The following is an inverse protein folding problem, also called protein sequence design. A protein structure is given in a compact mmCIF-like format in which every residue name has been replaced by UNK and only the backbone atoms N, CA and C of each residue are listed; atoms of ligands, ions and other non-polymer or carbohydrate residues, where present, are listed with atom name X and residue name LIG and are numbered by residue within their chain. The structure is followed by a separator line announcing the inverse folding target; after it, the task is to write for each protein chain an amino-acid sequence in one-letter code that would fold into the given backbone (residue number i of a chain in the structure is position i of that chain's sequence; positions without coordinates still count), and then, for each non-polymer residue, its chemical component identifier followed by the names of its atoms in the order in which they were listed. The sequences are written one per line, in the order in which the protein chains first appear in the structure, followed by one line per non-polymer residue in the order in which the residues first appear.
data_IF_744057182663
#
_entry.id   IF_744057182663
#
_cell.length_a   1.000
_cell.length_b   1.000
_cell.length_c   1.000
_cell.angle_alpha   90.00
_cell.angle_beta   90.00
_cell.angle_gamma   90.00
#
_symmetry.space_group_name_H-M   'P 1'
#
loop_
_entity.id
_entity.type
_entity.pdbx_description
1 polymer ?
#
# COMPACT_ATOMS: atom_id res chain seq x y z
N UNK A 1 -4.67 7.29 -3.38
CA UNK A 1 -5.95 7.36 -3.36
C UNK A 1 -5.86 6.50 -4.46
N UNK A 2 -6.57 5.23 -4.47
CA UNK A 2 -6.63 4.04 -5.79
C UNK A 2 -8.37 3.98 -5.51
N UNK A 3 -8.08 3.22 -7.34
CA UNK A 3 -9.22 2.56 -7.75
C UNK A 3 -9.19 1.36 -7.67
N UNK A 4 -10.59 0.98 -7.31
CA UNK A 4 -10.79 -0.64 -7.59
C UNK A 4 -10.59 -1.68 -8.48
N UNK A 5 -9.48 -2.80 -8.60
CA UNK A 5 -9.36 -3.13 -9.89
C UNK A 5 -10.40 -3.39 -10.76
N UNK A 6 -11.89 -3.51 -10.60
CA UNK A 6 -12.89 -3.23 -11.58
C UNK A 6 -12.81 -1.99 -12.06
N UNK A 7 -12.44 -0.53 -11.70
CA UNK A 7 -12.77 0.62 -11.86
C UNK A 7 -14.05 1.06 -11.29
N UNK A 8 -14.96 0.72 -10.66
CA UNK A 8 -16.17 0.80 -10.24
C UNK A 8 -16.29 1.82 -8.90
N UNK A 9 -14.96 1.61 -8.43
CA UNK A 9 -14.95 2.58 -7.04
C UNK A 9 -13.56 3.24 -6.78
N UNK A 10 -13.67 4.13 -5.96
CA UNK A 10 -12.38 5.31 -6.00
C UNK A 10 -12.59 5.15 -4.23
N UNK A 11 -11.34 5.15 -4.19
CA UNK A 11 -10.96 4.64 -2.37
C UNK A 11 -10.24 6.45 -1.91
N UNK A 12 -10.08 6.65 -1.24
CA UNK A 12 -9.81 8.22 -0.87
C UNK A 12 -9.33 7.98 0.41
N UNK A 13 -8.04 7.60 1.22
CA UNK A 13 -7.57 7.71 2.69
C UNK A 13 -7.36 9.11 2.62
N UNK A 14 -7.38 9.98 3.74
CA UNK A 14 -8.07 11.44 4.54
C UNK A 14 -6.87 11.19 5.89
N UNK A 15 -6.72 12.27 5.78
CA UNK A 15 -5.68 12.67 7.11
C UNK A 15 -6.72 12.87 8.45
N UNK A 16 -7.93 12.96 8.35
CA UNK A 16 -9.43 13.25 8.91
C UNK A 16 -9.97 11.68 9.51
N UNK A 17 -8.88 10.71 9.56
CA UNK A 17 -9.08 8.97 10.05
C UNK A 17 -9.91 8.75 9.22
N UNK A 18 -10.69 9.26 8.11
CA UNK A 18 -11.66 8.55 7.34
C UNK A 18 -11.27 8.02 5.96
N UNK A 19 -11.88 7.32 5.23
CA UNK A 19 -11.59 6.63 3.95
C UNK A 19 -13.29 7.20 3.39
N UNK A 20 -12.85 8.03 2.23
CA UNK A 20 -13.62 8.31 1.40
C UNK A 20 -14.51 7.31 -0.01
N UNK A 21 -14.88 6.85 -0.46
CA UNK A 21 -15.60 5.97 -1.15
C UNK A 21 -16.41 6.77 -2.04
N UNK A 22 -16.01 7.00 -3.18
CA UNK A 22 -17.02 7.24 -4.74
C UNK A 22 -16.99 6.31 -5.56
N UNK A 23 -18.35 6.27 -5.87
CA UNK A 23 -18.26 5.15 -6.95
C UNK A 23 -18.32 6.10 -8.34
N UNK A 24 -17.79 5.56 -9.80
CA UNK A 24 -17.02 5.60 -10.57
C UNK A 24 -17.78 4.77 -11.90
N UNK A 25 -18.15 5.87 -12.86
CA UNK A 25 -18.64 5.63 -13.76
C UNK A 25 -18.08 5.89 -15.37
N UNK A 26 -18.42 6.17 -16.26
CA UNK A 26 -17.66 6.62 -17.64
C UNK A 26 -16.81 6.54 -17.38
N UNK A 27 -16.05 5.28 -17.52
CA UNK A 27 -14.40 4.92 -17.49
C UNK A 27 -13.29 5.80 -16.89
N UNK A 28 -13.98 6.50 -15.16
CA UNK A 28 -13.03 7.23 -14.61
C UNK A 28 -13.44 8.94 -14.83
N UNK A 29 -14.81 8.59 -15.63
CA UNK A 29 -14.96 10.86 -15.86
C UNK A 29 -16.17 11.10 -15.02
N UNK A 30 -16.79 10.09 -14.45
CA UNK A 30 -18.08 10.49 -13.68
C UNK A 30 -17.92 9.85 -12.51
N UNK A 31 -18.58 10.89 -11.36
CA UNK A 31 -18.09 10.60 -9.88
C UNK A 31 -19.38 10.65 -8.64
N UNK A 32 -19.62 9.37 -8.38
CA UNK A 32 -20.77 10.52 -7.15
C UNK A 32 -20.62 9.43 -5.90
N UNK A 33 -20.86 10.41 -4.33
CA UNK A 33 -20.18 9.95 -3.61
C UNK A 33 -21.00 8.45 -2.78
N UNK A 34 -20.23 7.24 -2.46
CA UNK A 34 -21.03 6.48 -1.39
C UNK A 34 -21.40 6.85 -0.55
N UNK A 35 -20.07 6.99 0.35
CA UNK A 35 -20.03 7.25 1.80
C UNK A 35 -18.75 7.81 2.17
N UNK A 36 -18.33 7.17 3.52
CA UNK A 36 -17.42 7.06 4.22
C UNK A 36 -17.15 5.90 5.42
N UNK A 37 -16.07 5.13 5.15
CA UNK A 37 -15.60 4.34 5.91
C UNK A 37 -14.98 5.19 7.11
N UNK A 38 -15.50 5.05 8.55
CA UNK A 38 -15.38 5.42 9.65
C UNK A 38 -14.46 4.68 10.70
N UNK A 39 -13.64 4.65 11.66
CA UNK A 39 -13.25 3.28 12.68
C UNK A 39 -11.77 3.50 12.96
N UNK A 40 -10.96 4.14 12.15
CA UNK A 40 -9.52 4.61 12.87
C UNK A 40 -8.96 5.62 13.42
N UNK A 41 -8.32 5.68 14.50
CA UNK A 41 -7.47 6.28 15.59
C UNK A 41 -7.23 7.27 15.19
N UNK A 42 -6.50 6.91 13.79
CA UNK A 42 -5.60 8.32 13.34
C UNK A 42 -5.41 8.25 11.49
N UNK A 43 -5.02 9.12 11.02
CA UNK A 43 -4.52 9.61 9.77
C UNK A 43 -4.06 7.81 9.11
N UNK A 44 -5.11 7.80 7.62
CA UNK A 44 -5.15 6.73 6.89
C UNK A 44 -3.67 6.91 5.75
N UNK A 45 -2.66 6.39 6.18
CA UNK A 45 -1.31 6.20 5.54
C UNK A 45 -1.27 5.12 4.48
N UNK A 46 -2.21 3.85 3.93
CA UNK A 46 -2.07 3.14 2.83
C UNK A 46 -3.32 2.46 2.89
N UNK A 47 -3.91 2.08 1.71
CA UNK A 47 -4.87 1.13 0.99
C UNK A 47 -4.51 0.26 0.01
N UNK A 48 -5.49 -0.82 0.14
CA UNK A 48 -4.85 -2.19 -0.79
C UNK A 48 -6.61 -2.44 -0.64
N UNK A 49 -7.07 -2.96 -2.22
CA UNK A 49 -8.04 -3.27 -2.52
C UNK A 49 -8.01 -4.74 -3.03
N UNK A 50 -9.03 -5.75 -2.75
CA UNK A 50 -8.98 -7.03 -2.87
C UNK A 50 -9.01 -7.16 -4.33
N UNK A 51 -8.67 -8.62 -5.20
CA UNK A 51 -8.90 -8.59 -6.37
C UNK A 51 -9.82 -8.46 -6.87
N UNK A 52 -11.30 -8.87 -6.23
CA UNK A 52 -12.52 -9.01 -6.46
C UNK A 52 -13.04 -7.67 -6.36
N UNK A 53 -12.12 -6.94 -6.00
CA UNK A 53 -13.10 -5.46 -5.94
C UNK A 53 -13.91 -5.01 -4.49
N UNK A 54 -14.57 -5.81 -4.08
CA UNK A 54 -15.15 -6.52 -2.56
C UNK A 54 -14.56 -5.97 -1.40
N UNK A 55 -13.41 -5.48 -0.84
CA UNK A 55 -12.91 -5.52 -0.14
C UNK A 55 -11.76 -4.40 0.12
N UNK A 56 -11.39 -3.71 0.76
CA UNK A 56 -10.42 -3.03 0.94
C UNK A 56 -9.47 -3.16 2.63
N UNK A 57 -8.42 -3.15 2.79
CA UNK A 57 -7.83 -3.06 3.71
C UNK A 57 -7.01 -2.02 3.76
N UNK A 58 -6.66 -1.32 5.14
CA UNK A 58 -5.95 -0.07 5.36
C UNK A 58 -5.58 0.09 6.52
N UNK A 59 -4.16 0.89 6.19
CA UNK A 59 -3.34 1.40 7.11
C UNK A 59 -3.64 2.42 7.96
N UNK A 60 -3.23 2.84 9.10
CA UNK A 60 -3.13 4.28 9.73
C UNK A 60 -1.74 4.53 10.61
N UNK A 61 -1.37 5.70 10.70
CA UNK A 61 -0.41 5.93 12.00
C UNK A 61 -0.68 5.59 13.13
N UNK A 62 -2.00 5.31 13.61
CA UNK A 62 -1.74 4.50 15.05
C UNK A 62 -0.95 2.95 14.85
N UNK A 63 -0.86 2.46 13.45
CA UNK A 63 -0.39 1.49 13.28
C UNK A 63 -1.35 -0.32 13.24
N UNK A 64 -2.67 0.94 13.01
CA UNK A 64 -4.14 -0.25 12.92
C UNK A 64 -4.01 -0.68 11.54
N UNK A 65 -4.45 -1.84 11.30
CA UNK A 65 -5.00 -2.78 10.05
C UNK A 65 -6.32 -3.04 10.62
N UNK A 66 -7.29 -2.12 9.59
CA UNK A 66 -8.74 -2.47 9.32
C UNK A 66 -8.93 -3.04 7.81
N UNK A 67 -10.17 -3.23 8.05
CA UNK A 67 -10.88 -3.81 6.48
C UNK A 67 -12.51 -3.48 6.49
N UNK A 68 -12.64 -3.61 5.66
CA UNK A 68 -13.51 -2.28 4.70
C UNK A 68 -14.58 -3.61 3.48
N UNK A 69 -15.71 -3.21 3.44
CA UNK A 69 -16.82 -3.15 2.16
C UNK A 69 -16.54 -2.03 2.11
N UNK A 70 -15.92 -1.16 0.69
CA UNK A 70 -16.63 -0.15 0.24
C UNK A 70 -17.48 0.13 -0.25
N UNK A 71 -18.31 -0.64 -0.89
CA UNK A 71 -19.76 -0.49 -1.60
C UNK A 71 -20.69 -0.06 -0.56
N UNK A 72 -20.26 -0.80 0.78
CA UNK A 72 -21.63 -0.27 2.10
C UNK A 72 -21.06 0.15 2.91
N UNK A 73 -19.70 0.72 3.05
CA UNK A 73 -18.99 1.82 4.15
C UNK A 73 -18.86 1.16 5.02
N UNK A 74 -18.72 -0.02 5.37
CA UNK A 74 -19.11 -0.15 6.74
C UNK A 74 -17.36 -1.14 6.93
N UNK A 75 -17.08 -1.44 7.84
CA UNK A 75 -15.88 -2.24 8.53
C UNK A 75 -16.52 -3.67 8.93
N UNK A 76 -15.14 -4.54 8.27
CA UNK A 76 -15.40 -5.74 8.46
C UNK A 76 -14.60 -6.38 10.05
N UNK A 77 -15.59 -6.66 10.76
CA UNK A 77 -14.28 -7.51 12.19
C UNK A 77 -14.24 -8.64 11.88
N UNK A 78 -14.62 -9.56 11.09
CA UNK A 78 -14.48 -10.76 11.50
C UNK A 78 -13.34 -11.28 10.65
N UNK A 79 -12.51 -11.91 11.55
CA UNK A 79 -11.56 -12.76 11.26
C UNK A 79 -11.38 -13.69 9.56
N UNK A 80 -11.96 -14.57 10.16
CA UNK A 80 -12.41 -15.24 9.21
C UNK A 80 -12.71 -15.30 7.54
N UNK A 81 -13.21 -13.99 7.91
CA UNK A 81 -13.50 -13.42 6.12
C UNK A 81 -12.65 -12.28 5.82
N UNK A 82 -11.53 -12.09 6.71
CA UNK A 82 -11.00 -11.42 6.27
C UNK A 82 -9.28 -12.02 5.85
N UNK A 83 -8.52 -12.40 7.09
CA UNK A 83 -7.44 -13.60 6.42
C UNK A 83 -6.85 -14.57 5.29
N UNK A 84 -8.49 -14.37 4.69
CA UNK A 84 -8.38 -14.89 3.51
C UNK A 84 -8.41 -14.71 2.17
N UNK A 85 -8.60 -13.65 2.49
CA UNK A 85 -8.63 -12.29 1.14
C UNK A 85 -7.41 -11.96 0.24
N UNK A 86 -7.55 -12.62 -1.38
CA UNK A 86 -6.44 -12.10 -2.10
C UNK A 86 -6.73 -10.60 -2.45
N UNK A 87 -5.71 -9.68 -1.99
CA UNK A 87 -5.40 -8.41 -2.70
C UNK A 87 -5.06 -8.41 -3.50
N UNK A 88 -5.36 -7.56 -4.44
CA UNK A 88 -5.09 -6.68 -5.57
C UNK A 88 -3.58 -6.43 -5.54
N UNK A 89 -3.24 -5.20 -4.74
CA UNK A 89 -1.63 -4.69 -4.34
C UNK A 89 -1.17 -4.76 -2.73
N UNK A 90 -0.11 -4.63 -2.85
CA UNK A 90 0.49 -4.71 -1.35
C UNK A 90 1.85 -3.34 -0.96
N UNK A 91 0.37 -2.39 -0.88
CA UNK A 91 1.04 -1.29 -0.33
C UNK A 91 1.12 -1.08 0.81
N UNK A 92 0.23 -1.38 1.75
CA UNK A 92 -0.04 -1.35 3.12
C UNK A 92 1.10 -2.00 3.53
N UNK A 93 2.19 -1.45 4.35
CA UNK A 93 3.20 -1.61 5.15
C UNK A 93 3.05 -2.24 5.92
N UNK A 94 1.77 -2.50 6.67
CA UNK A 94 1.42 -3.21 8.16
C UNK A 94 0.64 -4.50 7.57
N UNK A 95 0.83 -5.81 7.48
CA UNK A 95 0.11 -7.14 6.90
C UNK A 95 1.11 -8.10 7.29
N UNK A 96 0.20 -9.13 7.20
CA UNK A 96 1.09 -10.72 7.29
C UNK A 96 1.81 -11.19 5.92
N UNK A 97 1.78 -10.68 4.92
CA UNK A 97 2.36 -11.02 3.63
C UNK A 97 3.57 -9.77 3.61
N UNK A 98 3.85 -9.27 4.39
CA UNK A 98 4.92 -8.09 3.99
C UNK A 98 5.40 -7.67 5.00
N UNK A 99 5.60 -7.99 6.64
CA UNK A 99 5.68 -7.63 7.74
C UNK A 99 7.09 -7.84 7.89
N UNK A 100 7.76 -8.73 7.22
CA UNK A 100 9.10 -9.57 7.19
C UNK A 100 10.23 -8.08 6.49
N UNK A 101 9.55 -6.85 6.23
CA UNK A 101 9.96 -5.71 5.32
C UNK A 101 11.01 -5.06 6.87
N UNK A 102 10.07 -5.08 7.15
CA UNK A 102 10.65 -3.87 9.03
C UNK A 102 11.54 -4.90 9.56
N UNK A 103 12.90 -4.02 9.69
CA UNK A 103 14.32 -3.78 10.39
C UNK A 103 13.48 -4.79 12.02
N UNK A 104 14.66 -5.08 12.80
CA UNK A 104 14.12 -4.95 13.73
C UNK A 104 14.83 -3.66 14.84
N UNK A 105 13.84 -3.48 15.90
CA UNK A 105 13.87 -1.85 16.27
C UNK A 105 13.53 -0.71 15.47
N UNK A 106 13.06 -0.82 14.28
CA UNK A 106 12.10 -0.36 13.50
C UNK A 106 10.98 0.39 14.02
N UNK A 107 11.15 1.62 13.69
CA UNK A 107 9.49 2.78 14.68
C UNK A 107 8.79 2.48 13.21
N UNK A 108 7.29 3.16 13.45
CA UNK A 108 6.19 2.49 12.53
C UNK A 108 6.31 3.62 11.35
N UNK A 109 7.08 4.32 11.56
CA UNK A 109 7.54 5.56 10.34
C UNK A 109 8.71 5.12 9.45
N UNK A 110 9.36 4.84 10.00
CA UNK A 110 10.67 3.97 9.25
C UNK A 110 10.75 3.94 7.16
N UNK A 111 9.15 3.25 7.55
CA UNK A 111 9.20 2.72 6.18
C UNK A 111 7.91 3.35 5.64
N UNK A 112 8.38 4.35 4.39
CA UNK A 112 6.94 5.10 4.09
C UNK A 112 6.42 4.60 2.67
N UNK A 113 6.82 3.36 2.29
CA UNK A 113 6.17 2.71 1.17
C UNK A 113 6.70 1.58 0.75
N UNK A 114 5.75 0.60 0.64
CA UNK A 114 6.11 -0.58 -0.08
C UNK A 114 5.23 -0.92 -1.49
N UNK A 115 5.59 -1.37 -1.69
CA UNK A 115 4.98 -2.31 -3.11
C UNK A 115 5.51 -3.70 -3.50
N UNK A 116 4.64 -4.50 -4.00
CA UNK A 116 4.38 -5.55 -4.56
C UNK A 116 4.64 -5.77 -6.25
N UNK A 117 6.04 -6.58 -6.84
CA UNK A 117 5.49 -6.69 -8.48
C UNK A 117 4.14 -6.91 -8.65
N UNK A 118 3.99 -6.96 -9.97
CA UNK A 118 2.72 -7.60 -10.75
C UNK A 118 2.50 -9.05 -10.73
N UNK A 119 3.78 -9.35 -11.50
CA UNK A 119 3.78 -10.85 -11.72
C UNK A 119 4.89 -11.41 -10.78
N UNK A 120 5.91 -10.87 -10.65
CA UNK A 120 7.37 -11.51 -10.07
C UNK A 120 7.03 -11.49 -8.86
N UNK A 121 7.71 -12.63 -8.16
CA UNK A 121 7.45 -12.42 -6.66
C UNK A 121 8.38 -11.56 -5.46
N UNK A 122 8.01 -10.63 -6.04
CA UNK A 122 8.95 -9.20 -5.65
C UNK A 122 8.67 -8.45 -4.72
N UNK A 123 8.91 -7.65 -3.36
CA UNK A 123 8.83 -6.90 -2.97
C UNK A 123 9.46 -5.77 -2.56
N UNK A 124 9.23 -4.20 -3.17
CA UNK A 124 10.44 -3.01 -2.51
C UNK A 124 9.64 -2.10 -1.45
N UNK A 125 11.21 -1.44 -0.60
CA UNK A 125 10.32 -0.82 -0.21
C UNK A 125 10.88 0.54 0.11
N UNK A 126 10.76 1.69 0.47
CA UNK A 126 11.44 2.68 0.36
C UNK A 126 11.52 3.25 2.14
N UNK A 127 12.55 3.68 2.83
CA UNK A 127 12.68 4.13 3.91
C UNK A 127 12.66 5.41 4.05
N UNK A 128 13.32 5.92 5.45
CA UNK A 128 13.64 7.73 6.10
C UNK A 128 14.87 7.35 5.82
N UNK A 129 15.86 6.50 5.41
CA UNK A 129 17.12 6.64 5.55
C UNK A 129 17.96 6.73 3.85
N UNK A 130 17.02 6.83 3.43
CA UNK A 130 17.45 6.97 1.79
C UNK A 130 17.73 5.78 0.72
N UNK A 131 16.99 4.62 1.58
CA UNK A 131 17.03 3.51 0.59
C UNK A 131 16.10 2.81 0.25
N UNK A 132 16.00 2.18 -0.93
CA UNK A 132 15.54 1.19 -1.60
C UNK A 132 15.71 -0.23 -1.81
N UNK A 133 14.84 -1.06 -0.82
CA UNK A 133 15.27 -2.28 -0.55
C UNK A 133 14.50 -3.34 -1.72
N UNK A 134 15.01 -4.77 -2.15
CA UNK A 134 14.10 -5.15 -2.87
C UNK A 134 14.02 -6.85 -1.75
N UNK A 135 13.21 -7.30 -2.16
CA UNK A 135 12.63 -8.51 -1.01
C UNK A 135 12.07 -9.73 -2.10
N UNK A 136 12.11 -10.78 -1.67
CA UNK A 136 10.99 -11.88 -2.55
C UNK A 136 9.65 -11.98 -1.59
N UNK A 137 8.86 -12.03 -2.56
CA UNK A 137 7.44 -11.87 -2.08
C UNK A 137 6.85 -13.22 -2.02
N UNK A 138 6.22 -13.90 -0.84
CA UNK A 138 5.75 -13.09 0.17
C UNK A 138 7.12 -12.98 1.32
N UNK A 139 6.97 -11.49 1.87
CA UNK A 139 8.18 -11.82 2.96
C UNK A 139 7.45 -11.18 4.12
N UNK A 140 6.92 -12.76 4.54
CA UNK A 140 6.17 -13.04 6.13
C UNK A 140 7.28 -13.70 6.96
N UNK A 141 8.94 -13.62 7.41
CA UNK A 141 9.35 -14.08 8.13
C UNK A 141 10.58 -12.68 8.70
N UNK A 142 10.34 -12.72 10.04
CA UNK A 142 11.05 -11.92 10.72
C UNK A 142 12.93 -11.57 10.49
N UNK A 143 12.98 -10.76 10.06
CA UNK A 143 14.84 -9.83 9.74
C UNK A 143 14.91 -10.67 8.42
N UNK A 144 13.96 -10.46 6.95
CA UNK A 144 13.92 -11.03 5.73
C UNK A 144 15.24 -10.50 5.39
N UNK A 145 15.94 -11.20 4.51
CA UNK A 145 17.24 -10.58 3.30
C UNK A 145 16.65 -10.05 2.79
N UNK A 146 17.22 -8.73 2.36
CA UNK A 146 17.18 -7.48 1.04
C UNK A 146 18.23 -7.36 0.44
N UNK A 147 18.50 -7.26 -0.77
CA UNK A 147 19.26 -6.11 -1.54
C UNK A 147 18.57 -4.61 -1.46
N UNK A 148 19.97 -3.64 -0.86
CA UNK A 148 19.66 -2.47 -0.71
C UNK A 148 20.18 -1.61 -1.67
N UNK A 149 19.45 -0.52 -2.06
CA UNK A 149 20.02 0.56 -2.86
C UNK A 149 20.14 1.74 -2.52
N UNK A 150 21.12 2.55 -2.54
CA UNK A 150 21.28 4.06 -2.58
C UNK A 150 20.87 4.81 -3.73
N UNK A 151 21.26 5.85 -3.37
CA UNK A 151 20.97 7.33 -4.16
C UNK A 151 19.75 8.40 -4.02
N UNK A 152 18.86 7.84 -3.04
CA UNK A 152 17.92 9.29 -2.22
C UNK A 152 18.79 9.62 -1.37
N UNK A 153 18.68 11.07 -1.00
CA UNK A 153 19.65 11.89 -0.22
C UNK A 153 18.77 12.23 0.71
N UNK A 154 17.36 12.08 0.83
CA UNK A 154 16.36 12.05 2.16
C UNK A 154 15.53 11.01 1.75
N UNK A 155 14.33 11.21 2.20
CA UNK A 155 13.36 9.60 2.84
C UNK A 155 12.69 9.29 1.18
N UNK A 156 12.70 8.50 1.43
CA UNK A 156 12.60 7.53 -0.32
C UNK A 156 10.57 7.83 0.13
N UNK A 157 10.15 8.78 -0.51
CA UNK A 157 8.78 8.74 -0.09
C UNK A 157 7.34 7.75 -0.62
N UNK A 158 7.85 7.05 -1.72
CA UNK A 158 6.45 6.44 -2.39
C UNK A 158 8.13 4.84 -3.28
N UNK A 159 7.58 3.98 -3.92
CA UNK A 159 8.07 2.92 -4.57
C UNK A 159 7.22 2.40 -5.25
N UNK A 160 7.35 2.20 -6.21
CA UNK A 160 5.75 1.68 -7.39
C UNK A 160 6.57 0.95 -8.62
N UNK A 161 6.23 -0.26 -8.56
CA UNK A 161 6.78 -0.80 -10.33
C UNK A 161 5.58 -0.62 -11.33
N UNK A 162 6.45 -0.78 -12.52
CA UNK A 162 6.00 -0.49 -13.90
C UNK A 162 5.19 -1.47 -14.08
N UNK A 163 3.86 -1.65 -14.49
CA UNK A 163 2.91 -2.85 -15.08
C UNK A 163 3.46 -3.88 -16.00
N UNK A 164 4.86 -4.11 -16.02
CA UNK A 164 5.53 -5.11 -17.22
C UNK A 164 6.42 -5.66 -15.74
N UNK A 165 6.53 -5.14 -14.62
CA UNK A 165 7.80 -5.42 -13.63
C UNK A 165 8.79 -5.33 -14.70
N UNK A 166 9.32 -4.64 -15.31
CA UNK A 166 10.73 -3.67 -16.28
C UNK A 166 11.42 -3.23 -15.21
N UNK A 167 10.62 -2.29 -14.65
CA UNK A 167 11.28 -1.18 -13.82
C UNK A 167 10.97 -1.00 -12.21
N UNK A 168 11.60 -0.73 -11.32
CA UNK A 168 10.88 0.28 -9.94
C UNK A 168 11.14 1.92 -10.08
N UNK A 169 10.07 2.56 -9.51
CA UNK A 169 10.09 3.93 -9.13
C UNK A 169 10.43 3.97 -7.73
N UNK A 170 11.17 4.99 -7.66
CA UNK A 170 10.83 5.57 -6.30
C UNK A 170 11.29 7.29 -6.26
N UNK A 171 10.45 8.04 -5.40
CA UNK A 171 10.01 9.17 -4.74
C UNK A 171 11.24 9.60 -3.74
N UNK A 172 11.71 10.82 -3.91
CA UNK A 172 12.60 10.82 -2.86
C UNK A 172 12.42 11.92 -1.89
N UNK A 173 11.10 12.64 -2.09
CA UNK A 173 10.50 13.49 -0.99
C UNK A 173 11.33 14.87 -1.30
N UNK A 174 12.39 15.36 -0.47
CA UNK A 174 12.97 16.61 0.05
C UNK A 174 14.53 16.67 -1.13
N UNK A 175 14.69 15.28 -1.74
CA UNK A 175 15.53 15.32 -1.89
C UNK A 175 15.67 15.87 -4.03
N UNK A 176 14.21 15.80 -4.39
CA UNK A 176 12.99 16.19 -5.32
C UNK A 176 13.31 15.55 -6.70
N UNK A 177 14.04 14.16 -5.96
CA UNK A 177 14.08 13.23 -7.33
C UNK A 177 13.20 11.98 -7.72
N UNK A 178 12.86 11.40 -9.02
CA UNK A 178 12.83 10.28 -9.04
C UNK A 178 13.70 9.67 -9.85
N UNK A 179 13.64 8.32 -9.03
CA UNK A 179 15.02 7.43 -9.39
C UNK A 179 14.10 6.12 -10.14
N UNK A 180 14.91 5.53 -11.37
CA UNK A 180 14.37 4.42 -12.06
C UNK A 180 15.18 3.48 -12.28
N UNK A 181 14.81 2.17 -11.28
CA UNK A 181 15.69 0.81 -11.34
C UNK A 181 15.22 -0.14 -12.26
N UNK A 182 16.37 -0.64 -13.05
CA UNK A 182 15.83 -1.73 -13.91
C UNK A 182 15.65 -2.93 -13.01
N UNK A 183 14.65 -3.70 -13.18
CA UNK A 183 14.89 -4.91 -12.72
C UNK A 183 15.56 -5.86 -13.91
N UNK A 184 16.27 -6.77 -12.94
CA UNK A 184 17.59 -8.06 -13.91
C UNK A 184 17.54 -9.00 -13.11
#
# INVERSE_FOLDING_TARGET
MRYSPDGNFLAIGSHDNCIYIYGVGDNGRKYSRVGKCSGHSSFITHLDWSVNSQFLVSNSGDYEILYWVPSACKQVVSVETTRDIEWATYTCTLGFHVFGVWPEGSDGTDINAVCRAHEKKLLCTGDDFGKVHLFTYPCSQFRAPSHIYGGHSSHVTNVDFLCEDSHLISTGGKDTSIMQWRVI
#
